data_IF_033258292530
#
_entry.id   IF_033258292530
#
_cell.length_a   1.000
_cell.length_b   1.000
_cell.length_c   1.000
_cell.angle_alpha   90.00
_cell.angle_beta   90.00
_cell.angle_gamma   90.00
#
_symmetry.space_group_name_H-M   'P 1'
#
loop_
_entity.id
_entity.type
_entity.pdbx_description
1 polymer ?
#
# COMPACT_ATOMS: atom_id res chain seq x y z
N UNK A 1 3.03 29.92 -18.26
CA UNK A 1 1.30 30.10 -18.15
C UNK A 1 0.99 29.00 -18.96
N UNK A 2 1.33 27.61 -17.92
CA UNK A 2 1.00 26.05 -18.82
C UNK A 2 0.37 25.17 -17.64
N UNK A 3 -0.38 25.45 -16.88
CA UNK A 3 -1.13 24.11 -15.72
C UNK A 3 -1.74 23.41 -16.00
N UNK A 4 -1.71 23.13 -17.18
CA UNK A 4 -3.03 22.74 -18.20
C UNK A 4 -2.15 20.94 -18.77
N UNK A 5 -1.99 19.95 -17.51
CA UNK A 5 -1.74 18.26 -18.00
C UNK A 5 -1.73 18.10 -15.97
N UNK A 6 -2.57 18.65 -15.12
CA UNK A 6 -2.65 18.36 -14.00
C UNK A 6 -4.42 18.06 -13.61
N UNK A 7 -4.57 16.74 -14.17
CA UNK A 7 -5.76 16.04 -14.46
C UNK A 7 -5.42 14.57 -14.53
N UNK A 8 -5.85 14.11 -13.19
CA UNK A 8 -6.05 12.43 -13.34
C UNK A 8 -4.48 12.01 -13.11
N UNK A 9 -4.17 11.78 -12.02
CA UNK A 9 -3.44 10.37 -11.18
C UNK A 9 -2.82 10.97 -9.85
N UNK A 10 -3.56 10.55 -8.94
CA UNK A 10 -2.54 10.42 -7.54
C UNK A 10 -1.14 10.22 -7.53
N UNK A 11 -0.24 11.27 -7.55
CA UNK A 11 1.33 10.93 -7.72
C UNK A 11 1.73 9.23 -7.59
N UNK A 12 1.92 8.58 -8.72
CA UNK A 12 2.50 6.93 -8.65
C UNK A 12 3.85 6.92 -7.91
N UNK A 13 4.30 6.04 -6.78
CA UNK A 13 5.16 5.94 -6.86
C UNK A 13 6.16 6.02 -8.19
N UNK A 14 7.46 6.61 -8.07
CA UNK A 14 8.32 6.55 -9.12
C UNK A 14 9.93 6.11 -8.79
N UNK A 15 9.86 4.84 -9.41
CA UNK A 15 10.81 3.77 -9.01
C UNK A 15 12.19 4.24 -9.01
N UNK A 16 13.00 4.53 -8.50
CA UNK A 16 14.23 5.28 -8.48
C UNK A 16 15.15 4.55 -9.31
N UNK A 17 16.61 5.02 -10.00
CA UNK A 17 17.29 4.21 -10.91
C UNK A 17 18.04 3.16 -9.96
N UNK A 18 17.93 2.18 -10.58
CA UNK A 18 18.61 0.78 -10.10
C UNK A 18 17.95 0.28 -8.84
N UNK A 19 17.15 0.67 -8.38
CA UNK A 19 15.96 0.04 -7.41
C UNK A 19 14.86 -1.07 -8.02
N UNK A 20 14.76 -1.96 -7.27
CA UNK A 20 13.39 -2.68 -7.43
C UNK A 20 12.46 -1.96 -7.20
N UNK A 21 11.46 -2.39 -8.26
CA UNK A 21 9.85 -1.78 -7.96
C UNK A 21 9.44 -2.22 -7.24
N UNK A 22 9.04 -1.68 -6.23
CA UNK A 22 8.18 -2.14 -5.12
C UNK A 22 6.29 -2.60 -5.11
N UNK A 23 6.29 -1.95 -6.49
CA UNK A 23 4.58 -2.18 -6.84
C UNK A 23 4.18 -3.28 -7.66
N UNK A 24 5.39 -3.80 -8.00
CA UNK A 24 5.84 -5.02 -9.02
C UNK A 24 6.07 -6.07 -7.77
N UNK A 25 6.81 -5.62 -6.98
CA UNK A 25 6.86 -6.82 -6.06
C UNK A 25 6.03 -7.55 -5.22
N UNK A 26 5.45 -6.42 -4.57
CA UNK A 26 4.29 -6.31 -3.62
C UNK A 26 2.86 -7.21 -4.38
N UNK A 27 2.90 -6.95 -5.90
CA UNK A 27 1.73 -7.86 -6.86
C UNK A 27 2.02 -9.22 -6.71
N UNK A 28 3.67 -9.52 -7.22
CA UNK A 28 3.97 -10.82 -6.54
C UNK A 28 3.33 -11.89 -5.91
N UNK A 29 3.81 -10.44 -4.52
CA UNK A 29 3.77 -11.33 -3.29
C UNK A 29 1.72 -11.90 -2.79
N UNK A 30 1.26 -10.85 -3.63
CA UNK A 30 -0.31 -10.89 -3.04
C UNK A 30 -0.71 -12.40 -4.39
N UNK A 31 -0.42 -12.35 -5.31
CA UNK A 31 -0.91 -13.21 -6.43
C UNK A 31 0.07 -14.45 -6.00
N UNK A 32 0.51 -14.83 -5.08
CA UNK A 32 1.07 -15.53 -3.88
C UNK A 32 0.27 -15.84 -2.74
N UNK A 33 -0.72 -15.21 -2.56
CA UNK A 33 -1.89 -15.45 -1.81
C UNK A 33 -1.34 -14.47 -0.05
N UNK A 34 -0.13 -13.54 -0.54
CA UNK A 34 -0.33 -12.63 0.95
C UNK A 34 -1.28 -11.32 0.88
N UNK A 35 -1.84 -11.98 2.71
CA UNK A 35 -2.84 -11.06 2.60
C UNK A 35 -2.18 -9.38 3.06
N UNK A 36 -2.30 -8.08 2.32
CA UNK A 36 -1.59 -6.93 2.33
C UNK A 36 -2.81 -5.94 2.93
N UNK A 37 -2.53 -5.41 4.20
CA UNK A 37 -3.25 -4.51 4.53
C UNK A 37 -2.73 -2.84 4.74
N UNK A 38 -3.39 -1.82 4.05
CA UNK A 38 -2.42 -0.79 4.59
C UNK A 38 -3.60 0.13 5.79
N UNK A 39 -2.68 0.65 6.63
CA UNK A 39 -3.49 1.72 7.49
C UNK A 39 -4.32 2.19 7.59
N UNK A 40 -5.76 2.48 7.83
CA UNK A 40 -6.87 3.15 7.69
C UNK A 40 -6.35 4.76 7.92
N UNK A 41 -5.92 5.01 9.19
CA UNK A 41 -5.68 6.20 9.51
C UNK A 41 -4.65 6.75 8.70
N UNK A 42 -3.68 6.25 8.26
CA UNK A 42 -2.35 6.69 7.10
C UNK A 42 -3.25 7.14 6.32
N UNK A 43 -3.91 6.20 5.72
CA UNK A 43 -4.46 6.33 3.95
C UNK A 43 -5.29 7.68 4.43
N UNK A 44 -6.00 8.07 5.52
CA UNK A 44 -7.29 9.39 5.62
C UNK A 44 -5.72 10.81 5.93
N UNK A 45 -4.63 10.32 6.48
CA UNK A 45 -3.69 11.79 6.67
C UNK A 45 -2.89 11.65 5.52
N UNK A 46 -3.16 10.66 4.27
CA UNK A 46 -2.48 10.46 3.15
C UNK A 46 -3.33 11.09 2.10
N UNK A 47 -4.72 11.38 2.31
CA UNK A 47 -5.88 11.44 1.60
C UNK A 47 -5.39 10.62 0.31
N UNK A 48 -5.85 9.38 0.67
CA UNK A 48 -5.25 8.03 -0.64
C UNK A 48 -6.68 7.42 -0.22
N UNK A 49 -7.53 7.53 -1.14
CA UNK A 49 -8.67 6.49 -1.64
C UNK A 49 -8.53 5.20 -1.59
N UNK A 50 -9.47 4.24 -1.19
CA UNK A 50 -9.26 2.92 -1.52
C UNK A 50 -9.28 2.61 -3.26
N UNK A 51 -9.51 3.23 -3.92
CA UNK A 51 -9.34 2.63 -5.48
C UNK A 51 -8.06 3.18 -5.97
N UNK A 52 -7.28 4.34 -5.26
CA UNK A 52 -5.56 4.58 -5.48
C UNK A 52 -4.95 3.17 -4.94
N UNK A 53 -5.34 2.26 -3.66
CA UNK A 53 -4.33 1.51 -3.54
C UNK A 53 -4.23 0.43 -4.42
N UNK A 54 -2.57 0.02 -4.45
CA UNK A 54 -2.55 -1.28 -5.34
C UNK A 54 -3.32 -2.26 -4.98
N UNK A 55 -3.56 -3.06 -6.19
CA UNK A 55 -5.11 -4.00 -6.41
C UNK A 55 -4.93 -5.09 -5.02
N UNK A 56 -5.92 -6.05 -4.59
CA UNK A 56 -5.31 -6.60 -3.48
C UNK A 56 -4.71 -6.09 -2.10
N UNK A 57 -4.49 -4.71 -2.12
CA UNK A 57 -4.54 -4.50 -0.92
C UNK A 57 -5.95 -4.29 -0.50
N UNK A 58 -6.17 -4.58 1.04
CA UNK A 58 -7.13 -3.66 1.77
C UNK A 58 -6.92 -3.23 2.57
N UNK A 59 -7.81 -1.95 3.32
CA UNK A 59 -7.63 -1.27 4.54
C UNK A 59 -7.64 -2.11 5.80
N UNK A 60 -6.66 -1.60 6.32
CA UNK A 60 -6.49 -2.63 7.50
C UNK A 60 -6.76 -1.39 8.70
N UNK A 61 -7.08 -2.05 9.98
CA UNK A 61 -7.37 -1.38 11.55
C UNK A 61 -5.94 -1.63 12.59
N UNK A 62 -6.14 -0.99 13.49
CA UNK A 62 -5.72 -1.66 14.72
C UNK A 62 -5.96 -2.86 15.30
N UNK A 63 -7.28 -2.84 14.76
CA UNK A 63 -7.88 -4.45 15.44
C UNK A 63 -7.50 -5.61 14.44
N UNK A 64 -7.34 -5.36 13.51
CA UNK A 64 -7.03 -6.56 12.45
C UNK A 64 -4.94 -7.08 12.82
N UNK A 65 -4.45 -5.74 12.98
CA UNK A 65 -2.65 -5.72 12.93
C UNK A 65 -2.64 -6.38 14.64
N UNK A 66 -3.78 -5.96 15.67
CA UNK A 66 -3.62 -7.04 16.76
C UNK A 66 -3.79 -8.04 16.42
N UNK A 67 -4.75 -9.04 15.97
CA UNK A 67 -5.43 -9.89 15.60
C UNK A 67 -4.16 -10.70 14.64
N UNK A 68 -3.32 -10.32 13.97
CA UNK A 68 -2.00 -10.76 13.48
C UNK A 68 -1.35 -10.98 14.24
N UNK A 69 -0.93 -9.99 15.22
CA UNK A 69 0.25 -10.44 16.09
C UNK A 69 0.11 -11.23 17.24
N UNK A 70 -1.24 -11.50 17.58
CA UNK A 70 -1.71 -12.31 18.28
C UNK A 70 -1.70 -14.11 17.77
N UNK A 71 -1.83 -13.68 16.32
CA UNK A 71 -2.06 -15.34 15.83
C UNK A 71 -1.17 -15.64 14.88
N UNK A 72 0.58 -14.77 15.11
CA UNK A 72 1.80 -14.98 14.48
C UNK A 72 2.48 -15.55 15.55
N UNK A 73 3.76 -16.61 14.89
CA UNK A 73 4.85 -16.84 16.14
C UNK A 73 5.30 -16.04 16.33
N UNK A 74 6.25 -15.22 15.21
CA UNK A 74 7.12 -14.06 14.97
C UNK A 74 6.50 -12.72 14.24
N UNK A 75 6.89 -11.55 15.22
CA UNK A 75 6.45 -10.13 14.40
C UNK A 75 8.06 -9.47 13.77
N UNK A 76 7.94 -9.14 12.48
CA UNK A 76 8.79 -8.25 12.11
C UNK A 76 8.84 -7.29 11.78
N UNK A 77 9.54 -6.08 12.10
CA UNK A 77 9.05 -4.68 12.10
C UNK A 77 10.13 -3.79 10.78
N UNK A 78 10.08 -3.16 10.00
CA UNK A 78 11.09 -2.95 9.11
C UNK A 78 11.09 -0.84 9.59
#
# INVERSE_FOLDING_TARGET
MTWLKLGDTAARYQVPEGAVNLEELLSEFIECWLEVRACGMALNDCSIDESAMLPGTERGSMKALANWVKNSEHVMVF
#
